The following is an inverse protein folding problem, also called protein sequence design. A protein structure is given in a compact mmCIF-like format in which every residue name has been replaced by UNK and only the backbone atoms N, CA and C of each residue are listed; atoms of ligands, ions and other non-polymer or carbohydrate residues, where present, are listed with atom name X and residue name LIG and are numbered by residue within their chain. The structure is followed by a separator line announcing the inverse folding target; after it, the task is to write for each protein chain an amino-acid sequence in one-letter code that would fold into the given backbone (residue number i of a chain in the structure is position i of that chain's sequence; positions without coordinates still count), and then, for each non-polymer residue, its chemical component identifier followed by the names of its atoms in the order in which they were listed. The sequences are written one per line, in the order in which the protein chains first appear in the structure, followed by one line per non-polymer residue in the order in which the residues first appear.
data_IF_088053507066
#
_entry.id   IF_088053507066
#
_cell.length_a   1.000
_cell.length_b   1.000
_cell.length_c   1.000
_cell.angle_alpha   90.00
_cell.angle_beta   90.00
_cell.angle_gamma   90.00
#
_symmetry.space_group_name_H-M   'P 1'
#
loop_
_entity.id
_entity.type
_entity.pdbx_description
1 polymer ?
#
# COMPACT_ATOMS: atom_id res chain seq x y z
N UNK A 1 16.75 -29.97 10.64
CA UNK A 1 18.10 -28.66 10.84
C UNK A 1 17.50 -27.25 10.82
N UNK A 2 16.89 -26.21 11.67
CA UNK A 2 16.31 -25.55 11.66
C UNK A 2 17.32 -24.23 11.19
N UNK A 3 17.22 -23.38 9.98
CA UNK A 3 17.80 -22.55 9.50
C UNK A 3 17.14 -21.19 10.24
N UNK A 4 17.96 -20.37 10.93
CA UNK A 4 17.77 -18.87 11.70
C UNK A 4 17.40 -18.26 10.69
N UNK A 5 16.09 -17.44 10.50
CA UNK A 5 15.94 -16.16 10.07
C UNK A 5 16.21 -14.53 10.36
N UNK A 6 17.13 -13.86 9.82
CA UNK A 6 17.07 -12.50 10.74
C UNK A 6 15.57 -12.03 11.15
N UNK A 7 15.29 -11.97 11.86
CA UNK A 7 13.93 -10.83 12.37
C UNK A 7 14.00 -9.72 11.52
N UNK A 8 12.77 -9.04 11.07
CA UNK A 8 13.04 -7.73 10.32
C UNK A 8 12.80 -6.80 11.47
N UNK A 9 13.44 -5.66 11.51
CA UNK A 9 13.81 -4.43 12.17
C UNK A 9 12.32 -3.57 12.86
N UNK A 10 11.53 -4.18 11.65
CA UNK A 10 9.98 -4.19 12.00
C UNK A 10 8.91 -5.23 12.29
N UNK A 11 8.49 -5.58 12.90
CA UNK A 11 7.16 -6.20 13.01
C UNK A 11 6.01 -5.99 11.84
N UNK A 12 5.71 -7.32 10.87
CA UNK A 12 4.63 -7.37 10.32
C UNK A 12 3.12 -7.51 10.98
N UNK A 13 2.46 -6.40 10.64
CA UNK A 13 0.83 -6.46 11.42
C UNK A 13 0.23 -7.71 11.48
N UNK A 14 0.30 -8.23 12.66
CA UNK A 14 -0.71 -9.33 12.41
C UNK A 14 -0.80 -10.80 12.39
N UNK A 15 -1.32 -11.45 12.15
CA UNK A 15 -1.53 -12.82 11.75
C UNK A 15 -3.13 -13.40 10.98
N UNK A 16 -2.44 -14.79 10.33
CA UNK A 16 -3.28 -15.05 9.90
C UNK A 16 -4.75 -14.99 10.60
N UNK A 17 -4.78 -15.28 12.09
CA UNK A 17 -6.04 -15.09 12.59
C UNK A 17 -6.50 -13.46 13.46
N UNK A 18 -5.61 -12.31 12.64
CA UNK A 18 -5.93 -11.23 12.48
C UNK A 18 -6.62 -10.55 11.75
N UNK A 19 -7.64 -9.45 12.06
CA UNK A 19 -8.37 -8.74 11.12
C UNK A 19 -7.53 -7.79 9.76
N UNK A 20 -6.68 -7.49 10.25
CA UNK A 20 -5.10 -7.50 9.18
C UNK A 20 -3.86 -8.25 9.09
N UNK A 21 -4.12 -9.39 8.27
CA UNK A 21 -3.23 -10.70 8.45
C UNK A 21 -2.28 -10.62 7.80
N UNK A 22 -0.83 -10.57 7.75
CA UNK A 22 0.77 -10.82 7.57
C UNK A 22 1.05 -11.92 7.69
N UNK A 23 1.25 -12.66 6.60
CA UNK A 23 1.91 -14.19 7.00
C UNK A 23 3.23 -14.04 6.61
N UNK A 24 4.13 -14.27 7.47
CA UNK A 24 5.99 -14.39 6.49
C UNK A 24 6.15 -15.08 6.08
N UNK A 25 6.65 -15.25 4.86
CA UNK A 25 7.09 -16.30 4.57
C UNK A 25 8.74 -15.69 4.42
N UNK A 26 9.68 -17.18 4.92
CA UNK A 26 10.96 -16.62 4.73
C UNK A 26 11.74 -16.60 3.43
N UNK A 27 12.39 -15.28 2.50
CA UNK A 27 13.04 -15.20 1.87
C UNK A 27 14.39 -14.84 1.36
N UNK A 28 15.45 -15.88 0.66
CA UNK A 28 16.93 -15.36 1.39
C UNK A 28 17.23 -15.85 3.17
N UNK A 29 17.35 -14.64 3.44
CA UNK A 29 17.75 -14.66 4.79
C UNK A 29 17.29 -13.80 5.53
N UNK A 30 15.86 -13.87 5.24
CA UNK A 30 14.74 -12.70 5.73
C UNK A 30 13.25 -13.21 6.05
N UNK A 31 12.33 -12.52 6.54
CA UNK A 31 11.34 -12.83 6.37
C UNK A 31 10.82 -11.91 5.40
N UNK A 32 9.53 -11.69 4.77
CA UNK A 32 8.78 -11.09 4.20
C UNK A 32 7.41 -11.55 4.29
N UNK A 33 6.52 -10.73 3.99
CA UNK A 33 4.91 -10.53 3.80
C UNK A 33 4.38 -11.20 2.88
N UNK A 34 4.02 -12.46 2.67
CA UNK A 34 3.99 -13.27 1.50
C UNK A 34 2.10 -12.82 1.34
N UNK A 35 1.50 -13.30 1.76
CA UNK A 35 -0.14 -13.23 1.95
C UNK A 35 -0.48 -12.03 3.16
N UNK A 36 -1.39 -10.95 2.80
CA UNK A 36 -1.86 -9.77 3.62
C UNK A 36 -2.62 -9.03 2.92
N UNK A 37 -3.56 -7.79 3.33
CA UNK A 37 -4.34 -6.71 2.49
C UNK A 37 -2.96 -5.86 1.48
N UNK A 38 -3.22 -5.56 0.46
CA UNK A 38 -2.44 -4.64 -0.64
C UNK A 38 -2.84 -3.56 -0.25
N UNK A 39 -3.81 -3.61 -0.04
CA UNK A 39 -4.67 -2.15 -0.32
C UNK A 39 -5.91 -2.00 1.17
N UNK A 40 -5.92 -1.14 1.89
CA UNK A 40 -7.07 -0.64 3.02
C UNK A 40 -7.65 0.71 2.14
N UNK A 41 -9.12 0.75 2.43
CA UNK A 41 -9.78 1.92 2.24
C UNK A 41 -10.84 2.47 2.92
N UNK A 42 -11.09 3.44 3.02
CA UNK A 42 -12.08 4.35 3.97
C UNK A 42 -12.96 5.04 3.29
N UNK A 43 -14.06 4.88 2.72
CA UNK A 43 -15.09 5.75 1.94
C UNK A 43 -16.56 6.17 2.73
N UNK A 44 -16.74 7.08 2.91
CA UNK A 44 -17.82 7.96 3.09
C UNK A 44 -18.67 8.14 2.05
N UNK A 45 -19.85 7.58 1.76
CA UNK A 45 -20.43 7.53 0.07
C UNK A 45 -21.56 8.64 0.18
N UNK A 46 -21.71 9.15 1.76
CA UNK A 46 -22.01 10.68 1.09
C UNK A 46 -21.66 11.76 1.19
N UNK A 47 -19.71 11.57 1.09
CA UNK A 47 -19.04 12.42 0.75
C UNK A 47 -17.84 11.93 0.22
N UNK A 48 -18.18 11.92 -1.29
CA UNK A 48 -17.20 11.68 -1.98
C UNK A 48 -15.82 11.75 -2.76
N UNK A 49 -16.10 13.12 -1.98
CA UNK A 49 -14.89 13.87 -2.02
C UNK A 49 -13.74 13.42 -0.81
N UNK A 50 -14.02 12.58 0.24
CA UNK A 50 -13.44 12.21 1.33
C UNK A 50 -13.25 10.75 0.96
N UNK A 51 -12.29 10.24 0.97
CA UNK A 51 -11.88 8.74 0.66
C UNK A 51 -10.34 8.66 1.46
N UNK A 52 -9.91 7.48 1.99
CA UNK A 52 -8.83 7.76 2.59
C UNK A 52 -8.22 5.75 2.27
N UNK A 53 -7.39 6.14 1.67
CA UNK A 53 -6.19 4.65 1.12
C UNK A 53 -4.79 5.10 1.99
N UNK A 54 -4.86 3.49 2.04
CA UNK A 54 -3.42 2.84 1.96
C UNK A 54 -2.83 1.84 1.28
N UNK A 55 -1.91 1.74 0.81
CA UNK A 55 -0.98 0.50 -0.36
C UNK A 55 0.03 -0.46 0.87
N UNK A 56 0.19 -1.22 0.29
CA UNK A 56 1.19 -2.12 0.85
C UNK A 56 2.66 -1.66 0.40
N UNK A 57 2.62 -1.51 -0.73
CA UNK A 57 3.52 -0.71 -1.59
C UNK A 57 3.47 0.37 -2.43
N UNK A 58 4.66 0.99 -3.21
CA UNK A 58 4.07 2.26 -3.63
C UNK A 58 3.19 1.86 -5.52
N UNK A 59 2.81 2.65 -6.01
CA UNK A 59 1.84 2.77 -7.34
C UNK A 59 2.92 2.45 -8.17
N UNK A 60 4.24 2.00 -8.49
CA UNK A 60 5.21 1.52 -9.94
C UNK A 60 5.28 -0.12 -9.38
N UNK A 61 5.08 -0.89 -10.16
CA UNK A 61 6.01 -2.88 -10.44
C UNK A 61 7.29 -2.29 -10.52
N UNK A 62 8.11 -1.43 -10.79
CA UNK A 62 9.28 -1.37 -11.34
C UNK A 62 10.15 -1.26 -10.28
N UNK A 63 11.31 -1.89 -9.65
CA UNK A 63 12.30 -1.72 -8.71
C UNK A 63 12.93 -0.39 -8.85
N UNK A 64 13.59 -0.03 -9.58
CA UNK A 64 13.69 1.36 -9.87
C UNK A 64 13.27 2.62 -10.22
N UNK A 65 11.84 2.71 -9.83
CA UNK A 65 10.93 3.76 -9.85
C UNK A 65 11.30 3.98 -8.31
N UNK A 66 10.79 5.31 -8.13
CA UNK A 66 10.92 6.22 -6.78
C UNK A 66 9.71 5.94 -5.80
N UNK A 67 8.62 5.79 -6.43
CA UNK A 67 7.23 4.99 -6.75
C UNK A 67 7.11 3.56 -6.11
N UNK A 68 8.18 2.70 -6.29
CA UNK A 68 7.69 1.46 -5.88
C UNK A 68 7.90 0.87 -4.50
N UNK A 69 8.21 1.39 -3.92
CA UNK A 69 8.14 1.27 -2.53
C UNK A 69 7.52 2.17 -1.42
N UNK A 70 6.86 3.72 -2.36
CA UNK A 70 6.69 4.81 -1.37
C UNK A 70 5.68 4.76 -1.04
N UNK A 71 4.98 3.69 -0.76
CA UNK A 71 4.10 3.78 0.26
C UNK A 71 4.24 3.01 1.74
N UNK A 72 4.93 1.78 1.36
CA UNK A 72 5.41 0.91 2.56
C UNK A 72 5.87 0.80 4.13
N UNK A 73 6.29 2.50 4.33
CA UNK A 73 6.40 3.15 5.68
C UNK A 73 5.06 3.59 6.69
N UNK A 74 4.22 4.08 5.41
CA UNK A 74 2.72 4.75 6.11
C UNK A 74 1.97 3.51 6.39
N UNK A 75 2.07 2.42 5.57
CA UNK A 75 1.73 1.28 6.00
C UNK A 75 1.74 0.36 6.75
N UNK A 76 3.08 0.74 7.03
CA UNK A 76 3.27 0.37 8.57
C UNK A 76 3.05 0.37 9.92
N UNK A 77 2.73 2.10 9.38
CA UNK A 77 2.44 3.05 10.67
C UNK A 77 0.82 2.63 10.64
N UNK A 78 -0.06 2.09 9.41
CA UNK A 78 -1.58 2.53 9.78
C UNK A 78 -1.94 3.69 9.24
N UNK A 79 -1.33 4.43 8.68
CA UNK A 79 -0.99 5.56 8.00
C UNK A 79 -2.00 5.85 6.28
N UNK A 80 -2.99 6.54 6.34
CA UNK A 80 -3.69 6.64 5.37
C UNK A 80 -3.41 8.05 4.55
N UNK A 81 -3.78 8.04 3.08
CA UNK A 81 -3.44 9.37 2.96
C UNK A 81 -5.00 9.45 2.19
N UNK A 82 -5.56 11.19 2.49
CA UNK A 82 -6.65 11.61 1.72
C UNK A 82 -6.50 11.38 0.35
N UNK A 83 -7.50 10.93 -0.25
CA UNK A 83 -7.91 10.23 -1.80
C UNK A 83 -9.22 11.19 -1.57
N UNK A 84 -10.11 11.25 -3.08
CA UNK A 84 -11.13 11.14 -3.19
C UNK A 84 -12.27 9.92 -4.25
N UNK A 85 -13.29 9.90 -4.44
CA UNK A 85 -13.25 9.00 -5.73
C UNK A 85 -14.05 9.93 -6.57
N UNK A 86 -13.25 11.11 -6.63
CA UNK A 86 -13.54 11.82 -7.84
C UNK A 86 -13.50 11.25 -9.27
N UNK A 87 -14.58 11.41 -10.18
CA UNK A 87 -13.61 11.39 -11.78
C UNK A 87 -12.66 12.59 -11.84
N UNK A 88 -11.83 12.01 -13.05
CA UNK A 88 -10.26 12.89 -13.10
C UNK A 88 -10.76 14.47 -13.37
N UNK A 89 -11.98 14.34 -14.43
CA UNK A 89 -12.02 15.66 -14.49
C UNK A 89 -12.95 16.61 -12.91
N UNK A 90 -13.27 16.35 -12.11
CA UNK A 90 -13.82 16.79 -10.90
C UNK A 90 -12.58 17.05 -9.91
N UNK A 91 -11.28 16.61 -10.23
CA UNK A 91 -9.89 16.82 -9.34
C UNK A 91 -10.13 18.39 -8.92
N UNK A 92 -9.94 19.23 -8.15
CA UNK A 92 -9.78 20.28 -7.79
C UNK A 92 -7.97 20.98 -8.08
N UNK A 93 -7.59 21.67 -8.78
CA UNK A 93 -5.98 22.24 -8.79
C UNK A 93 -5.58 20.93 -8.89
N UNK A 94 -5.54 20.57 -10.50
CA UNK A 94 -4.93 18.97 -10.32
C UNK A 94 -3.63 19.76 -10.88
N UNK A 95 -2.13 18.86 -10.08
CA UNK A 95 -0.67 19.03 -9.65
C UNK A 95 -0.19 18.57 -11.36
N UNK A 96 -0.67 17.93 -11.97
CA UNK A 96 -0.70 16.99 -13.29
C UNK A 96 -1.88 16.13 -13.69
N UNK A 97 -2.03 16.40 -15.55
CA UNK A 97 -2.75 15.86 -15.31
C UNK A 97 -2.73 15.52 -17.34
N UNK A 98 -2.82 13.96 -17.27
CA UNK A 98 -1.95 13.79 -18.71
C UNK A 98 -2.90 13.16 -19.41
N UNK A 99 -3.39 13.71 -20.69
CA UNK A 99 -3.82 13.18 -21.78
C UNK A 99 -3.39 12.07 -22.52
N UNK A 100 -3.69 11.02 -22.49
CA UNK A 100 -2.80 9.97 -23.47
C UNK A 100 -4.13 10.21 -24.79
N UNK A 101 -3.26 10.28 -26.21
CA UNK A 101 -4.68 10.39 -27.21
C UNK A 101 -4.17 8.84 -27.30
N UNK A 102 -5.75 8.27 -27.84
CA UNK A 102 -5.92 6.75 -28.18
C UNK A 102 -4.77 6.27 -29.35
N UNK A 103 -4.20 5.33 -29.23
CA UNK A 103 -2.59 4.89 -30.36
C UNK A 103 -3.49 4.40 -31.27
#
# INVERSE_FOLDING_TARGET
MGRWFRAMDDGLPGDLYTVSPSVACPLGQGLRALVGATSRFVCDLAKPEEAYFAHSSGPSGNPNSRYFASCTDDWRRFAYFKSALWQPHEIPDPVEHILVPPG
#
